data_IF_903755933651
#
_entry.id   IF_903755933651
#
_cell.length_a   1.000
_cell.length_b   1.000
_cell.length_c   1.000
_cell.angle_alpha   90.00
_cell.angle_beta   90.00
_cell.angle_gamma   90.00
#
_symmetry.space_group_name_H-M   'P 1'
#
loop_
_entity.id
_entity.type
_entity.pdbx_description
1 polymer ?
#
# COMPACT_ATOMS: atom_id res chain seq x y z
N UNK A 1 -8.46 -15.23 -3.93
CA UNK A 1 -9.54 -16.07 -3.93
C UNK A 1 -8.88 -17.06 -5.52
N UNK A 2 -9.49 -18.40 -5.15
CA UNK A 2 -9.41 -19.52 -6.13
C UNK A 2 -10.35 -19.26 -7.26
N UNK A 3 -9.93 -20.33 -8.61
CA UNK A 3 -11.41 -19.98 -9.61
C UNK A 3 -12.41 -21.03 -8.92
N UNK A 4 -12.41 -21.92 -8.29
CA UNK A 4 -13.39 -22.65 -8.02
C UNK A 4 -12.77 -23.03 -6.47
N UNK A 5 -14.24 -23.28 -5.62
CA UNK A 5 -14.19 -23.91 -4.44
C UNK A 5 -13.23 -24.54 -3.64
N UNK A 6 -12.76 -24.25 -2.38
CA UNK A 6 -11.88 -24.68 -1.75
C UNK A 6 -10.19 -24.71 -2.03
N UNK A 7 -9.19 -25.88 -2.07
CA UNK A 7 -8.02 -25.41 -2.23
C UNK A 7 -7.58 -24.73 -1.05
N UNK A 8 -6.01 -24.46 -1.39
CA UNK A 8 -5.40 -23.24 -0.15
C UNK A 8 -5.57 -21.80 -0.55
N UNK A 9 -6.77 -21.12 0.05
CA UNK A 9 -6.89 -19.93 -0.09
C UNK A 9 -7.98 -19.15 1.47
N UNK A 10 -7.71 -18.30 1.74
CA UNK A 10 -8.24 -17.58 2.92
C UNK A 10 -9.45 -17.63 2.53
N UNK A 11 -10.64 -17.77 3.89
CA UNK A 11 -11.45 -17.67 4.30
C UNK A 11 -11.83 -16.02 4.53
N UNK A 12 -12.62 -15.45 3.62
CA UNK A 12 -12.95 -14.04 3.03
C UNK A 12 -14.20 -14.02 4.18
N UNK A 13 -14.10 -12.50 4.99
CA UNK A 13 -15.72 -11.80 5.04
C UNK A 13 -16.15 -11.63 4.11
N UNK A 14 -17.56 -11.63 4.80
CA UNK A 14 -18.96 -11.96 3.66
C UNK A 14 -18.65 -10.44 3.02
N UNK A 15 -18.88 -10.29 2.05
CA UNK A 15 -19.13 -8.86 0.71
C UNK A 15 -20.39 -8.58 0.68
N UNK A 16 -20.87 -8.01 -0.45
CA UNK A 16 -22.42 -7.63 -0.79
C UNK A 16 -21.96 -7.19 -2.19
N UNK A 17 -23.18 -7.30 -2.94
CA UNK A 17 -23.13 -6.81 -4.12
C UNK A 17 -24.46 -6.07 -4.49
N UNK A 18 -25.06 -5.50 -5.57
CA UNK A 18 -26.60 -4.82 -5.96
C UNK A 18 -26.90 -5.93 -6.85
N UNK A 19 -28.28 -6.17 -6.37
CA UNK A 19 -29.11 -6.67 -7.41
C UNK A 19 -30.38 -6.29 -7.40
N UNK A 20 -30.86 -5.49 -8.17
CA UNK A 20 -32.26 -4.69 -8.81
C UNK A 20 -32.92 -3.52 -7.85
N UNK A 21 -31.24 -3.17 -7.71
CA UNK A 21 -31.11 -1.76 -6.94
C UNK A 21 -31.00 -2.42 -5.54
N UNK A 22 -31.10 -3.36 -4.93
CA UNK A 22 -30.98 -3.95 -3.73
C UNK A 22 -29.86 -3.86 -3.44
N UNK A 23 -29.12 -3.95 -2.17
CA UNK A 23 -28.11 -4.22 -1.29
C UNK A 23 -28.22 -5.57 -0.88
N UNK A 24 -27.62 -7.11 -1.43
CA UNK A 24 -27.98 -8.00 -1.27
C UNK A 24 -26.15 -8.87 -0.41
N UNK A 25 -26.44 -9.60 0.66
CA UNK A 25 -24.99 -9.81 1.37
C UNK A 25 -24.42 -10.87 0.65
N UNK A 26 -23.16 -11.11 0.23
CA UNK A 26 -22.30 -12.25 -0.18
C UNK A 26 -21.87 -13.09 0.87
N UNK A 27 -22.12 -14.10 0.83
CA UNK A 27 -21.35 -15.46 1.55
C UNK A 27 -19.95 -15.58 1.03
N UNK A 28 -19.12 -15.31 1.67
CA UNK A 28 -17.94 -15.84 0.58
C UNK A 28 -17.42 -17.56 1.19
N UNK A 29 -18.02 -18.22 1.86
CA UNK A 29 -17.56 -19.34 2.84
C UNK A 29 -19.02 -20.12 2.40
N UNK A 30 -19.31 -21.69 2.30
CA UNK A 30 -20.44 -22.06 1.67
C UNK A 30 -20.89 -22.39 3.66
N UNK A 31 -22.06 -22.69 3.68
CA UNK A 31 -22.99 -23.36 4.70
C UNK A 31 -21.91 -24.64 5.13
N UNK A 32 -22.12 -24.65 6.49
CA UNK A 32 -21.66 -26.71 6.98
C UNK A 32 -22.23 -27.22 6.67
N UNK A 33 -23.48 -27.13 6.18
CA UNK A 33 -24.83 -28.23 5.55
C UNK A 33 -24.37 -28.47 3.77
N UNK A 34 -23.69 -27.82 3.62
CA UNK A 34 -23.27 -27.57 1.56
C UNK A 34 -22.97 -29.19 1.57
N UNK A 35 -23.92 -29.61 0.40
CA UNK A 35 -23.70 -30.99 -0.13
C UNK A 35 -22.45 -31.56 -0.78
N UNK A 36 -22.14 -30.34 -1.08
CA UNK A 36 -20.46 -30.55 -1.90
C UNK A 36 -19.17 -29.86 -1.41
N UNK A 37 -19.38 -29.14 -0.56
CA UNK A 37 -18.36 -28.17 0.03
C UNK A 37 -18.70 -27.52 1.24
N UNK A 38 -18.83 -28.28 2.08
CA UNK A 38 -19.06 -27.73 3.58
C UNK A 38 -18.20 -26.88 4.75
N UNK A 39 -18.68 -25.79 4.51
CA UNK A 39 -17.25 -24.60 5.13
C UNK A 39 -16.48 -24.40 4.67
N UNK A 40 -16.00 -24.87 3.09
CA UNK A 40 -15.41 -24.26 2.41
C UNK A 40 -15.51 -22.93 1.83
N UNK A 41 -14.41 -22.15 1.74
CA UNK A 41 -14.30 -21.29 0.57
C UNK A 41 -14.85 -20.96 -0.71
N UNK A 42 -15.60 -20.15 -0.97
CA UNK A 42 -16.08 -20.29 -2.42
C UNK A 42 -15.23 -19.57 -3.33
N UNK A 43 -15.10 -20.20 -4.80
CA UNK A 43 -14.34 -19.60 -5.96
C UNK A 43 -14.64 -18.63 -6.61
N UNK A 44 -13.95 -17.84 -7.27
CA UNK A 44 -14.19 -16.49 -8.07
C UNK A 44 -15.33 -17.32 -8.64
N UNK A 45 -15.49 -18.13 -9.11
CA UNK A 45 -16.90 -18.65 -10.04
C UNK A 45 -17.72 -18.79 -9.83
N UNK A 46 -17.74 -19.62 -8.70
CA UNK A 46 -19.12 -19.15 -7.22
C UNK A 46 -20.19 -18.19 -7.62
N UNK A 47 -19.15 -17.26 -6.58
CA UNK A 47 -19.84 -15.56 -6.69
C UNK A 47 -20.01 -14.89 -8.06
N UNK A 48 -19.14 -14.93 -9.10
CA UNK A 48 -19.61 -14.26 -10.00
C UNK A 48 -20.74 -15.35 -10.64
N UNK A 49 -21.12 -16.34 -10.41
CA UNK A 49 -22.54 -17.21 -10.75
C UNK A 49 -23.72 -16.42 -10.22
N UNK A 50 -23.45 -16.43 -8.62
CA UNK A 50 -24.31 -16.37 -7.70
C UNK A 50 -24.62 -14.31 -7.83
N UNK A 51 -24.03 -13.52 -8.32
CA UNK A 51 -24.44 -12.34 -8.82
C UNK A 51 -24.86 -11.91 -10.41
N UNK A 52 -24.75 -13.02 -10.72
CA UNK A 52 -25.08 -13.00 -12.54
C UNK A 52 -23.94 -12.25 -13.49
N UNK A 53 -22.95 -12.53 -12.96
CA UNK A 53 -21.78 -11.39 -13.99
C UNK A 53 -20.73 -12.94 -14.62
N UNK A 54 -20.96 -14.28 -14.27
CA UNK A 54 -20.32 -15.16 -15.18
C UNK A 54 -20.35 -15.41 -16.36
N UNK A 55 -19.64 -15.24 -16.89
CA UNK A 55 -20.06 -15.72 -18.70
C UNK A 55 -18.98 -16.86 -18.75
N UNK A 56 -20.09 -17.73 -19.65
CA UNK A 56 -18.70 -19.29 -20.03
C UNK A 56 -17.42 -19.04 -20.55
N UNK A 57 -16.81 -19.48 -20.43
CA UNK A 57 -15.36 -19.81 -21.22
C UNK A 57 -14.42 -18.70 -20.58
N UNK A 58 -15.05 -18.13 -19.47
CA UNK A 58 -14.37 -16.56 -18.74
C UNK A 58 -13.09 -16.94 -17.87
N UNK A 59 -12.15 -16.87 -18.11
CA UNK A 59 -10.42 -16.94 -17.28
C UNK A 59 -10.51 -16.57 -16.10
N UNK A 60 -9.63 -17.31 -15.08
CA UNK A 60 -9.36 -16.85 -13.52
C UNK A 60 -8.75 -15.43 -13.87
N UNK A 61 -7.45 -14.98 -15.55
CA UNK A 61 -7.00 -13.64 -15.28
C UNK A 61 -5.99 -14.17 -16.41
N UNK A 62 -6.17 -12.99 -17.26
CA UNK A 62 -5.51 -12.83 -18.78
C UNK A 62 -3.78 -12.79 -18.74
N UNK A 63 -3.66 -13.38 -19.74
CA UNK A 63 -1.86 -13.31 -19.97
C UNK A 63 -1.56 -11.92 -19.88
N UNK A 64 -0.12 -11.79 -19.61
CA UNK A 64 0.62 -10.73 -18.71
C UNK A 64 0.68 -9.51 -18.89
N UNK A 65 -0.70 -8.44 -19.80
CA UNK A 65 -1.08 -7.86 -19.74
C UNK A 65 -2.42 -7.68 -20.23
N UNK A 66 -3.11 -7.63 -19.28
CA UNK A 66 -4.91 -7.21 -19.30
C UNK A 66 -4.51 -5.23 -19.93
N UNK A 67 -5.24 -4.93 -20.91
CA UNK A 67 -5.29 -3.27 -21.47
C UNK A 67 -7.25 -3.88 -20.61
N UNK A 68 -6.95 -3.27 -19.66
CA UNK A 68 -8.19 -3.34 -18.77
C UNK A 68 -9.22 -2.05 -19.29
N UNK A 69 -9.13 -1.76 -20.39
CA UNK A 69 -10.19 -0.48 -20.94
C UNK A 69 -11.49 -1.62 -21.53
N UNK A 70 -11.15 -2.89 -21.15
CA UNK A 70 -12.11 -3.83 -21.80
C UNK A 70 -12.98 -4.48 -20.03
N UNK A 71 -14.44 -3.56 -19.99
CA UNK A 71 -15.08 -3.81 -19.01
C UNK A 71 -15.14 -5.25 -18.39
N UNK A 72 -15.01 -5.81 -18.43
CA UNK A 72 -14.95 -7.50 -17.86
C UNK A 72 -13.72 -8.44 -18.55
N UNK A 73 -12.75 -8.16 -18.71
CA UNK A 73 -11.59 -9.64 -19.08
C UNK A 73 -11.59 -10.72 -18.50
N UNK A 74 -11.76 -11.10 -17.33
CA UNK A 74 -11.68 -11.89 -16.71
C UNK A 74 -11.86 -11.86 -15.58
N UNK A 75 -12.22 -13.42 -14.47
CA UNK A 75 -12.53 -13.33 -13.12
C UNK A 75 -11.86 -12.14 -12.18
N UNK A 76 -10.68 -11.96 -12.09
CA UNK A 76 -10.33 -11.37 -11.21
C UNK A 76 -10.29 -10.01 -11.67
N UNK A 77 -10.89 -9.36 -12.92
CA UNK A 77 -10.90 -8.03 -13.11
C UNK A 77 -12.54 -7.38 -13.00
N UNK A 78 -13.63 -8.36 -13.21
CA UNK A 78 -14.87 -8.17 -13.42
C UNK A 78 -15.19 -8.07 -11.92
N UNK A 79 -14.13 -8.59 -10.89
CA UNK A 79 -14.50 -8.57 -9.28
C UNK A 79 -13.73 -7.38 -8.66
N UNK A 80 -12.79 -7.13 -9.27
CA UNK A 80 -11.98 -5.89 -8.93
C UNK A 80 -12.53 -4.55 -9.07
N UNK A 81 -13.47 -5.04 -10.70
CA UNK A 81 -14.29 -3.42 -10.70
C UNK A 81 -16.07 -3.69 -9.64
N UNK A 82 -16.04 -5.05 -9.05
CA UNK A 82 -17.27 -4.58 -8.16
C UNK A 82 -16.98 -3.35 -6.72
N UNK A 83 -18.24 -2.37 -6.80
CA UNK A 83 -18.01 -1.18 -5.44
C UNK A 83 -17.69 -2.15 -3.91
N UNK A 84 -17.81 -3.26 -3.79
CA UNK A 84 -17.59 -4.31 -2.19
C UNK A 84 -16.06 -4.00 -2.66
N UNK A 85 -15.30 -5.11 -3.42
CA UNK A 85 -14.01 -5.07 -3.62
C UNK A 85 -13.00 -3.77 -3.74
N UNK A 86 -13.66 -2.66 -4.14
CA UNK A 86 -13.20 -1.04 -4.72
C UNK A 86 -13.20 -0.30 -3.25
N UNK A 87 -14.52 -0.86 -2.42
CA UNK A 87 -14.61 -0.06 -0.85
C UNK A 87 -14.01 -1.03 0.02
N UNK A 88 -13.71 -2.08 -0.27
CA UNK A 88 -13.00 -2.86 0.60
C UNK A 88 -11.20 -2.14 1.31
N UNK A 89 -11.64 -1.68 2.21
CA UNK A 89 -10.12 -1.47 3.50
C UNK A 89 -9.50 -2.85 3.96
N UNK A 90 -8.27 -2.90 3.66
CA UNK A 90 -7.53 -4.06 4.53
C UNK A 90 -7.62 -3.88 5.80
N UNK A 91 -7.63 -4.98 6.48
CA UNK A 91 -7.69 -5.45 8.05
C UNK A 91 -6.70 -4.31 8.68
N UNK A 92 -5.15 -4.23 8.00
CA UNK A 92 -4.16 -3.25 8.45
C UNK A 92 -5.16 -2.06 8.75
N UNK A 93 -5.66 -1.39 7.76
CA UNK A 93 -6.19 0.19 7.49
C UNK A 93 -7.19 0.09 8.02
N UNK A 94 -7.87 -0.74 8.68
CA UNK A 94 -9.31 -0.95 9.82
C UNK A 94 -8.85 -0.41 10.72
N UNK A 95 -7.80 -1.70 11.35
CA UNK A 95 -7.48 -1.59 12.66
C UNK A 95 -6.61 -0.16 12.92
N UNK A 96 -5.66 0.28 12.10
CA UNK A 96 -4.95 1.32 12.34
C UNK A 96 -6.34 2.67 12.68
N UNK A 97 -7.15 2.80 11.78
CA UNK A 97 -8.23 3.90 11.57
C UNK A 97 -9.07 3.79 12.92
N UNK A 98 -9.65 2.53 13.54
CA UNK A 98 -10.38 2.35 14.61
C UNK A 98 -9.67 2.83 16.16
N UNK A 99 -7.73 3.01 15.78
CA UNK A 99 -7.31 3.55 16.96
C UNK A 99 -6.75 5.14 16.42
N UNK A 100 -7.51 6.02 15.80
CA UNK A 100 -7.64 7.53 15.03
C UNK A 100 -6.46 7.65 14.59
N UNK A 101 -5.97 6.78 13.96
CA UNK A 101 -4.42 6.80 13.23
C UNK A 101 -5.23 6.70 11.63
N UNK A 102 -3.95 7.55 10.94
CA UNK A 102 -3.86 7.59 9.66
C UNK A 102 -2.74 6.61 8.62
N UNK A 103 -3.94 5.79 8.10
CA UNK A 103 -3.07 4.78 7.56
C UNK A 103 -2.44 4.82 5.93
N UNK A 104 -0.89 5.67 5.71
CA UNK A 104 -0.43 6.03 5.00
C UNK A 104 0.04 4.78 4.08
N UNK A 105 -0.54 4.48 2.82
CA UNK A 105 0.14 3.48 1.63
C UNK A 105 1.44 3.92 1.00
N UNK A 106 2.36 3.65 1.14
CA UNK A 106 3.61 4.17 0.27
C UNK A 106 3.57 3.17 -1.04
N UNK A 107 4.59 4.09 -2.72
CA UNK A 107 4.38 3.37 -3.65
C UNK A 107 5.62 2.49 -3.42
N UNK A 108 5.30 1.03 -4.05
CA UNK A 108 6.80 0.25 -4.18
C UNK A 108 7.66 0.37 -4.45
N UNK A 109 8.69 -0.08 -4.09
CA UNK A 109 10.04 0.26 -4.86
C UNK A 109 10.81 1.98 -4.77
N UNK A 110 9.98 3.13 -3.91
CA UNK A 110 10.24 4.10 -3.77
C UNK A 110 10.78 4.32 -2.57
N UNK A 111 11.83 3.91 -1.91
CA UNK A 111 12.58 3.96 -0.95
C UNK A 111 12.66 5.80 -0.11
N UNK A 112 12.90 6.46 -1.16
CA UNK A 112 13.44 7.44 -1.22
C UNK A 112 12.45 8.49 -0.75
N UNK A 113 10.58 8.29 -1.09
CA UNK A 113 9.37 8.68 -0.52
C UNK A 113 8.87 8.11 0.81
N UNK A 114 10.26 7.51 1.99
CA UNK A 114 9.92 6.82 3.07
C UNK A 114 11.18 7.64 4.15
N UNK A 115 10.89 8.87 4.54
CA UNK A 115 11.87 9.41 5.10
C UNK A 115 12.27 8.57 6.52
N UNK A 116 11.74 7.28 7.00
CA UNK A 116 12.21 6.41 7.91
C UNK A 116 13.36 6.15 7.35
N UNK A 117 13.78 5.82 6.16
CA UNK A 117 14.89 4.92 5.63
C UNK A 117 16.27 5.75 5.84
N UNK A 118 16.26 7.06 5.75
CA UNK A 118 17.20 8.10 6.42
C UNK A 118 17.26 8.06 8.23
N UNK A 119 16.33 7.67 8.80
CA UNK A 119 16.61 7.71 10.36
C UNK A 119 17.20 6.45 10.28
N UNK A 120 16.77 5.07 9.82
CA UNK A 120 17.46 4.35 9.77
C UNK A 120 19.07 4.24 9.56
N UNK A 121 19.14 4.55 8.27
CA UNK A 121 20.63 5.02 7.98
C UNK A 121 21.73 5.58 9.26
N UNK A 122 21.08 6.40 9.52
CA UNK A 122 21.94 7.04 10.58
C UNK A 122 22.09 6.03 12.00
N UNK A 123 21.01 5.86 12.32
CA UNK A 123 21.12 4.57 13.51
C UNK A 123 22.30 3.59 13.13
N UNK A 124 21.63 3.00 11.98
CA UNK A 124 23.14 2.42 11.56
C UNK A 124 24.13 2.54 11.80
N UNK A 125 24.59 3.17 11.05
CA UNK A 125 26.01 4.03 11.05
C UNK A 125 26.36 4.63 12.47
N UNK A 126 25.71 4.98 13.86
CA UNK A 126 25.72 5.30 14.53
C UNK A 126 26.27 3.86 15.44
N UNK A 127 25.25 2.67 15.00
CA UNK A 127 25.92 1.81 15.74
C UNK A 127 26.99 0.92 14.97
N UNK A 128 26.98 1.23 13.82
CA UNK A 128 28.46 0.33 13.61
C UNK A 128 29.59 1.13 14.01
N UNK A 129 29.71 2.16 14.35
CA UNK A 129 31.29 2.96 14.92
C UNK A 129 31.10 2.77 16.27
N UNK A 130 29.80 2.16 17.04
CA UNK A 130 30.00 1.92 18.68
C UNK A 130 29.85 0.57 19.11
N UNK A 131 29.60 -0.53 17.94
CA UNK A 131 29.34 -1.52 18.55
C UNK A 131 30.41 -2.28 18.41
N UNK A 132 30.83 -3.25 18.95
CA UNK A 132 31.26 -5.05 18.35
C UNK A 132 30.65 -6.10 17.65
N UNK A 133 29.81 -5.84 17.37
CA UNK A 133 29.10 -6.75 16.60
C UNK A 133 28.50 -8.07 17.41
N UNK A 134 28.53 -8.01 18.98
CA UNK A 134 27.69 -8.52 19.59
C UNK A 134 26.25 -7.52 20.21
N UNK A 135 25.39 -9.24 20.49
CA UNK A 135 24.11 -8.44 20.58
C UNK A 135 24.03 -7.54 21.97
N UNK A 136 24.87 -7.83 23.20
CA UNK A 136 24.85 -7.19 24.17
C UNK A 136 24.99 -6.05 23.82
N UNK A 137 26.02 -5.47 23.17
CA UNK A 137 26.49 -3.79 22.81
C UNK A 137 25.45 -3.12 22.00
N UNK A 138 24.67 -4.28 20.60
CA UNK A 138 23.61 -3.91 20.30
C UNK A 138 22.11 -3.50 20.69
N UNK A 139 21.99 -3.99 22.07
CA UNK A 139 21.13 -3.78 22.82
C UNK A 139 21.15 -2.69 24.09
N UNK A 140 22.66 -2.50 24.33
CA UNK A 140 23.24 -1.27 25.29
C UNK A 140 23.06 -0.26 24.13
N UNK A 141 23.19 -0.28 23.05
CA UNK A 141 23.69 1.03 22.25
C UNK A 141 22.35 1.33 21.37
N UNK A 142 21.50 0.36 20.94
CA UNK A 142 20.30 0.88 20.27
C UNK A 142 19.61 1.91 21.38
N UNK A 143 18.94 2.33 22.61
CA UNK A 143 18.61 3.57 23.02
C UNK A 143 19.19 5.09 22.51
N UNK A 144 20.88 4.75 22.52
CA UNK A 144 21.90 5.70 22.28
C UNK A 144 21.58 6.27 20.76
N UNK A 145 21.68 5.15 20.12
CA UNK A 145 21.78 5.27 18.53
C UNK A 145 19.92 6.12 18.38
N UNK A 146 19.05 5.20 18.78
CA UNK A 146 17.89 6.17 18.30
C UNK A 146 17.71 8.25 19.12
N UNK A 147 18.01 7.97 20.12
CA UNK A 147 18.18 9.43 20.60
C UNK A 147 19.02 10.26 20.17
N UNK A 148 19.96 9.25 18.85
CA UNK A 148 21.30 10.78 18.64
C UNK A 148 20.44 11.32 17.53
N UNK A 149 19.15 10.76 16.80
CA UNK A 149 18.97 11.42 15.42
C UNK A 149 18.27 12.55 16.04
N UNK A 150 18.34 14.03 15.85
CA UNK A 150 17.91 14.94 16.44
C UNK A 150 16.15 15.11 15.05
N UNK A 151 15.02 15.72 15.82
CA UNK A 151 13.78 16.03 15.33
C UNK A 151 14.35 16.80 14.09
N UNK A 152 15.02 18.09 14.38
CA UNK A 152 15.19 18.96 12.96
C UNK A 152 15.68 18.28 11.90
N UNK A 153 16.18 17.15 12.09
CA UNK A 153 16.78 16.19 11.14
C UNK A 153 15.90 15.51 10.25
N UNK A 154 15.16 14.96 11.37
CA UNK A 154 13.85 14.13 10.72
C UNK A 154 12.89 15.34 9.62
N UNK A 155 12.82 16.27 10.00
CA UNK A 155 11.74 17.27 9.54
C UNK A 155 12.50 17.63 7.82
N UNK A 156 14.19 17.83 7.74
CA UNK A 156 14.88 17.91 6.92
C UNK A 156 14.85 16.69 5.70
N UNK A 157 14.87 15.65 6.36
CA UNK A 157 14.29 14.48 5.45
C UNK A 157 12.94 14.26 4.82
N UNK A 158 12.02 14.51 5.61
CA UNK A 158 10.78 15.20 5.44
C UNK A 158 10.62 15.96 4.21
N UNK A 159 11.21 16.98 4.26
CA UNK A 159 10.88 18.24 3.31
C UNK A 159 11.66 17.50 2.00
N UNK A 160 12.98 16.64 2.09
CA UNK A 160 13.41 16.11 0.99
C UNK A 160 12.56 14.86 0.47
N UNK A 161 11.44 14.16 0.63
CA UNK A 161 10.44 13.60 0.53
C UNK A 161 9.70 14.26 -0.21
N UNK A 162 8.94 15.59 -0.14
CA UNK A 162 8.16 16.31 -0.71
C UNK A 162 8.91 16.83 -2.21
N UNK A 163 10.20 17.24 -1.95
CA UNK A 163 11.16 17.04 -3.66
C UNK A 163 11.02 16.28 -4.13
N UNK A 164 11.52 15.14 -3.45
CA UNK A 164 10.91 13.81 -4.51
C UNK A 164 9.62 13.60 -5.35
N UNK A 165 8.48 13.97 -4.57
CA UNK A 165 7.13 13.30 -4.63
C UNK A 165 7.01 14.52 -5.84
N UNK A 166 7.24 15.90 -5.78
CA UNK A 166 7.18 16.78 -7.27
C UNK A 166 7.82 16.35 -7.96
N UNK A 167 9.27 16.02 -8.03
CA UNK A 167 9.87 15.68 -8.69
C UNK A 167 9.27 14.12 -9.56
N UNK A 168 8.45 13.49 -8.97
CA UNK A 168 7.98 12.38 -9.77
C UNK A 168 6.88 12.43 -10.80
N UNK A 169 6.02 13.89 -9.51
CA UNK A 169 4.99 14.47 -10.46
C UNK A 169 4.85 15.24 -11.75
N UNK A 170 6.53 15.37 -11.64
CA UNK A 170 6.72 16.20 -13.12
C UNK A 170 7.01 15.07 -14.15
N UNK A 171 6.94 13.59 -13.97
CA UNK A 171 7.44 12.62 -14.63
C UNK A 171 8.56 12.42 -15.05
N UNK A 172 9.82 12.72 -13.78
CA UNK A 172 11.03 12.16 -13.80
C UNK A 172 10.94 11.11 -13.60
N UNK A 173 12.06 10.50 -14.62
CA UNK A 173 12.84 8.83 -13.74
C UNK A 173 13.42 8.96 -12.64
N UNK A 174 13.42 7.82 -11.67
CA UNK A 174 14.40 8.11 -10.72
C UNK A 174 16.08 8.73 -10.45
N UNK A 175 16.11 8.72 -11.73
CA UNK A 175 17.57 8.85 -11.88
C UNK A 175 17.79 10.61 -12.30
N UNK A 176 16.50 11.52 -13.00
CA UNK A 176 16.70 12.65 -13.24
C UNK A 176 16.40 13.43 -11.93
N UNK A 177 15.12 12.37 -10.99
CA UNK A 177 14.69 13.00 -10.03
C UNK A 177 15.75 13.17 -8.96
N UNK A 178 17.32 12.25 -9.05
CA UNK A 178 17.79 12.55 -8.03
C UNK A 178 18.70 13.87 -8.00
N UNK A 179 19.15 14.19 -9.15
CA UNK A 179 19.97 15.13 -9.95
C UNK A 179 19.06 16.22 -9.54
N UNK A 180 17.40 16.46 -9.89
CA UNK A 180 16.53 17.60 -9.36
C UNK A 180 17.07 17.84 -7.76
N UNK A 181 16.79 16.80 -7.18
CA UNK A 181 17.01 16.76 -5.15
C UNK A 181 17.97 17.37 -5.24
N UNK A 182 18.88 16.58 -5.67
CA UNK A 182 20.63 17.26 -5.55
C UNK A 182 20.79 18.19 -5.64
N UNK A 183 20.03 19.17 -7.15
CA UNK A 183 20.56 20.74 -7.41
C UNK A 183 19.58 22.10 -6.44
N UNK A 184 18.99 21.14 -5.65
CA UNK A 184 17.74 21.41 -4.91
C UNK A 184 19.00 21.60 -3.69
N UNK A 185 19.44 20.96 -3.05
CA UNK A 185 20.47 21.16 -2.52
C UNK A 185 21.76 21.96 -2.68
N UNK A 186 22.11 21.76 -3.79
CA UNK A 186 23.47 22.98 -4.14
C UNK A 186 22.90 23.77 -4.98
N UNK A 187 22.02 24.74 -5.31
CA UNK A 187 22.08 25.77 -6.25
C UNK A 187 20.65 26.35 -5.71
N UNK A 188 19.97 26.25 -4.62
CA UNK A 188 18.94 27.22 -5.06
C UNK A 188 18.82 27.78 -3.25
N UNK A 189 19.95 27.71 -2.63
CA UNK A 189 19.76 28.57 -0.84
C UNK A 189 20.74 29.89 -1.23
N UNK A 190 19.51 30.57 -2.54
CA UNK A 190 20.19 32.25 -1.76
C UNK A 190 19.01 33.23 -1.41
N UNK A 191 18.36 32.51 -1.65
CA UNK A 191 16.48 33.31 -1.10
C UNK A 191 16.22 32.76 0.02
N UNK A 192 15.78 32.89 1.41
CA UNK A 192 15.41 32.24 2.79
C UNK A 192 13.96 31.84 2.49
N UNK A 193 13.01 31.77 1.53
CA UNK A 193 11.57 31.14 1.57
C UNK A 193 11.37 30.44 0.55
N UNK A 194 11.89 29.60 -0.12
CA UNK A 194 11.24 28.26 -0.93
C UNK A 194 10.56 27.04 0.37
N UNK A 195 9.11 27.12 0.37
CA UNK A 195 8.64 25.82 0.91
C UNK A 195 7.83 25.05 -0.26
N UNK A 196 8.07 23.78 -0.21
CA UNK A 196 7.48 23.02 -1.72
C UNK A 196 6.26 23.27 -1.37
N UNK A 197 5.37 23.69 -2.34
CA UNK A 197 3.74 23.92 -2.35
C UNK A 197 3.03 22.80 -2.03
N UNK A 198 3.39 21.20 -1.75
CA UNK A 198 2.98 19.86 -0.88
C UNK A 198 3.18 20.45 0.48
N UNK A 199 4.20 21.49 0.84
CA UNK A 199 4.33 21.50 2.55
C UNK A 199 3.48 22.59 2.68
N UNK A 200 3.32 23.84 1.53
CA UNK A 200 3.09 24.47 2.27
C UNK A 200 1.29 24.30 2.58
N UNK A 201 0.38 23.50 1.77
CA UNK A 201 -0.68 23.30 1.90
C UNK A 201 -1.04 22.37 3.30
N UNK A 202 0.03 22.04 3.88
CA UNK A 202 -0.23 21.33 5.22
C UNK A 202 0.06 22.13 6.26
N UNK A 203 0.04 23.43 6.29
CA UNK A 203 0.04 24.76 7.01
C UNK A 203 -1.03 25.44 6.68
N UNK A 204 -2.12 25.53 5.38
CA UNK A 204 -3.46 25.59 5.27
C UNK A 204 -4.62 24.98 5.99
N UNK A 205 -4.29 24.13 6.15
CA UNK A 205 -5.51 22.83 7.19
C UNK A 205 -5.11 22.96 8.06
#
# INVERSE_FOLDING_TARGET
MNLRPGGKQALMRDGWFMHDGCKVTQLMVFASDHAEFPGMAKGMKQVLIEWGLWADGLLMKCCDSCDCDALACCATCVLELQPDFQSQKSLIQEVIEAQGHLCIFLPKFHCELNFIEFFWGTVKKYLQEHCDYTFDTLKQNLPKALASVQLHTIRKWEHRMYCWMDAYRDGLTAKDAQMKVKQFRSKQYISHCYVPEALAHQFDQ
#
